data_IF_866986971738
#
_entry.id   IF_866986971738
#
_cell.length_a   1.000
_cell.length_b   1.000
_cell.length_c   1.000
_cell.angle_alpha   90.00
_cell.angle_beta   90.00
_cell.angle_gamma   90.00
#
_symmetry.space_group_name_H-M   'P 1'
#
loop_
_entity.id
_entity.type
_entity.pdbx_description
1 polymer ?
#
# COMPACT_ATOMS: atom_id res chain seq x y z
N UNK A 1 6.27 1.00 -4.64
CA UNK A 1 5.32 -0.30 -3.20
C UNK A 1 4.62 -0.13 -2.23
N UNK A 2 3.24 -0.08 -2.14
CA UNK A 2 2.63 0.35 -1.02
C UNK A 2 2.16 -0.97 -0.76
N UNK A 3 1.81 -1.79 0.76
CA UNK A 3 1.18 -2.90 1.33
C UNK A 3 -0.03 -1.81 2.17
N UNK A 4 -0.96 -2.53 1.92
CA UNK A 4 -2.55 -1.45 2.09
C UNK A 4 -2.81 -2.46 3.24
N UNK A 5 -3.63 -1.72 4.28
CA UNK A 5 -4.64 -2.92 4.80
C UNK A 5 -6.33 -2.55 4.98
N UNK A 6 -7.09 -3.18 4.49
CA UNK A 6 -8.27 -2.44 5.02
C UNK A 6 -9.10 -3.07 6.44
N UNK A 7 -10.60 -2.77 6.63
CA UNK A 7 -11.13 -3.33 7.58
C UNK A 7 -10.62 -3.31 8.90
N UNK A 8 -9.37 -2.15 8.74
CA UNK A 8 -8.94 -2.12 10.42
C UNK A 8 -10.01 -0.87 10.83
N UNK A 9 -9.82 -0.77 11.98
CA UNK A 9 -11.08 0.39 13.08
C UNK A 9 -10.48 0.79 14.05
N UNK A 10 -10.67 2.08 14.85
CA UNK A 10 -10.25 2.41 15.97
C UNK A 10 -11.48 2.75 16.62
N UNK A 11 -11.29 2.48 17.92
CA UNK A 11 -11.99 2.74 19.28
C UNK A 11 -11.78 4.42 19.79
N UNK A 12 -12.52 5.18 19.56
CA UNK A 12 -12.17 6.37 20.68
C UNK A 12 -12.89 6.18 22.55
N UNK A 13 -12.09 5.71 22.90
CA UNK A 13 -12.85 5.92 24.50
C UNK A 13 -13.13 7.23 25.12
N UNK A 14 -12.25 7.99 24.53
CA UNK A 14 -12.17 9.56 25.72
C UNK A 14 -11.44 10.24 24.89
N UNK A 15 -12.79 11.45 25.36
CA UNK A 15 -11.73 12.66 24.35
C UNK A 15 -13.02 13.36 23.90
N UNK A 16 -12.63 14.28 23.07
CA UNK A 16 -13.50 14.88 21.72
C UNK A 16 -14.36 14.24 21.31
N UNK A 17 -13.58 12.88 20.31
CA UNK A 17 -14.29 11.93 19.84
C UNK A 17 -14.61 10.86 20.25
N UNK A 18 -15.30 10.87 21.82
CA UNK A 18 -15.27 9.81 22.65
C UNK A 18 -16.33 8.90 22.40
N UNK A 19 -16.78 7.39 22.43
CA UNK A 19 -17.49 6.98 22.16
C UNK A 19 -17.50 6.50 20.42
N UNK A 20 -17.08 7.27 19.34
CA UNK A 20 -17.14 6.54 18.07
C UNK A 20 -15.76 5.56 17.46
N UNK A 21 -16.53 5.02 16.86
CA UNK A 21 -16.02 4.18 15.91
C UNK A 21 -15.81 4.69 14.73
N UNK A 22 -14.06 4.76 14.43
CA UNK A 22 -14.14 4.72 12.53
C UNK A 22 -13.07 3.60 12.56
N UNK A 23 -13.80 3.04 10.59
CA UNK A 23 -13.91 2.26 10.56
C UNK A 23 -12.83 2.49 9.06
N UNK A 24 -11.52 1.92 8.40
CA UNK A 24 -10.76 2.66 7.77
C UNK A 24 -9.92 2.00 6.53
N UNK A 25 -10.16 1.94 5.59
CA UNK A 25 -10.04 1.49 4.12
C UNK A 25 -8.36 1.67 3.80
N UNK A 26 -7.89 0.64 2.99
CA UNK A 26 -6.68 0.92 2.47
C UNK A 26 -5.61 1.88 3.05
N UNK A 27 -5.39 1.50 4.60
CA UNK A 27 -4.40 1.64 5.04
C UNK A 27 -2.84 1.33 4.75
N UNK A 28 -2.04 2.77 4.41
CA UNK A 28 -0.62 1.62 3.79
C UNK A 28 0.30 1.28 5.45
N UNK A 29 0.46 0.06 4.99
CA UNK A 29 1.30 -0.51 6.11
C UNK A 29 2.38 -0.10 5.82
N UNK A 30 3.65 -0.34 4.82
CA UNK A 30 4.35 -0.13 4.08
C UNK A 30 4.15 0.69 2.83
N UNK A 31 5.36 1.43 2.87
CA UNK A 31 5.74 1.88 1.38
C UNK A 31 7.37 1.93 1.04
N UNK A 32 7.55 1.64 -0.01
CA UNK A 32 8.93 2.08 -0.51
C UNK A 32 9.03 1.67 -2.23
N UNK A 33 10.32 2.71 -2.58
CA UNK A 33 10.58 2.07 -3.92
C UNK A 33 10.53 0.56 -4.30
N UNK A 34 10.90 0.64 -5.54
CA UNK A 34 11.29 -1.19 -5.79
C UNK A 34 12.42 -0.74 -7.07
N UNK A 35 12.94 0.26 -7.48
CA UNK A 35 12.78 0.47 -8.69
C UNK A 35 13.18 1.97 -9.41
N UNK A 36 13.82 1.94 -10.61
CA UNK A 36 13.71 2.92 -11.03
C UNK A 36 13.53 2.57 -12.79
N UNK A 37 12.41 2.95 -13.07
CA UNK A 37 12.47 2.84 -14.57
C UNK A 37 12.65 4.33 -15.08
N UNK A 38 13.49 3.72 -16.10
CA UNK A 38 14.41 4.47 -17.19
C UNK A 38 13.84 4.17 -18.74
N UNK A 39 12.90 5.19 -19.06
CA UNK A 39 12.83 4.85 -20.70
C UNK A 39 14.13 4.91 -21.72
N UNK A 40 15.10 5.43 -21.46
CA UNK A 40 15.82 5.59 -22.32
C UNK A 40 16.72 4.38 -22.56
N UNK A 41 16.98 3.23 -20.69
CA UNK A 41 17.71 2.61 -21.00
C UNK A 41 16.43 1.24 -21.29
N UNK A 42 15.48 1.17 -21.15
CA UNK A 42 14.67 0.05 -21.75
C UNK A 42 13.09 0.68 -21.81
N UNK A 43 12.71 -0.05 -22.85
CA UNK A 43 10.93 0.22 -22.89
C UNK A 43 10.12 -0.59 -22.03
N UNK A 44 10.65 -1.24 -21.19
CA UNK A 44 9.80 -1.98 -19.52
C UNK A 44 10.42 -1.94 -18.74
N UNK A 45 10.12 -1.86 -17.47
CA UNK A 45 10.32 -2.13 -15.76
C UNK A 45 10.40 -3.64 -15.43
N UNK A 46 10.85 -4.15 -15.07
CA UNK A 46 10.63 -5.62 -14.29
C UNK A 46 11.66 -5.61 -12.65
N UNK A 47 10.57 -6.25 -11.42
CA UNK A 47 11.48 -6.45 -10.30
C UNK A 47 10.52 -7.65 -9.49
N UNK A 48 11.23 -8.04 -8.69
CA UNK A 48 10.50 -9.40 -8.10
C UNK A 48 11.13 -8.38 -6.50
N UNK A 49 10.24 -7.86 -6.10
CA UNK A 49 10.16 -7.31 -4.41
C UNK A 49 9.53 -8.55 -3.56
N UNK A 50 11.00 -8.79 -2.27
CA UNK A 50 9.87 -9.17 -1.22
C UNK A 50 9.73 -8.87 -0.71
N UNK A 51 8.31 -9.32 -0.21
CA UNK A 51 7.38 -8.89 0.78
C UNK A 51 7.54 -9.37 2.25
N UNK A 52 7.56 -8.52 2.95
CA UNK A 52 7.43 -9.27 4.48
C UNK A 52 5.99 -9.22 5.46
N UNK A 53 5.58 -9.84 5.47
CA UNK A 53 3.84 -9.35 6.27
C UNK A 53 4.41 -10.14 7.83
N UNK A 54 4.00 -8.88 8.47
CA UNK A 54 3.81 -8.80 9.68
C UNK A 54 2.76 -10.11 10.06
N UNK A 55 2.85 -11.06 11.48
CA UNK A 55 2.44 -11.54 11.88
C UNK A 55 0.41 -11.17 12.26
N UNK A 56 0.70 -9.91 12.65
CA UNK A 56 -0.25 -9.42 13.50
C UNK A 56 -1.31 -8.54 11.74
N UNK A 57 -0.94 -8.13 10.13
CA UNK A 57 -1.50 -8.36 9.05
C UNK A 57 -2.38 -9.51 9.11
N UNK A 58 -3.94 -9.12 8.32
CA UNK A 58 -5.17 -10.03 7.91
C UNK A 58 -4.59 -9.98 6.34
N UNK A 59 -4.23 -11.08 5.90
CA UNK A 59 -3.61 -11.23 4.91
C UNK A 59 -4.83 -11.31 3.49
N UNK A 60 -6.27 -11.10 4.08
CA UNK A 60 -7.26 -11.22 3.40
C UNK A 60 -7.60 -9.90 3.03
N UNK A 61 -7.17 -9.02 4.39
CA UNK A 61 -7.04 -7.38 4.06
C UNK A 61 -6.27 -6.96 2.94
N UNK A 62 -5.09 -7.84 2.90
CA UNK A 62 -3.96 -7.17 2.13
C UNK A 62 -4.27 -6.62 1.13
N UNK A 63 -3.77 -5.47 0.31
CA UNK A 63 -3.75 -5.18 -1.29
C UNK A 63 -1.65 -4.56 -1.50
N UNK A 64 -1.74 -5.00 -2.56
CA UNK A 64 -0.21 -4.92 -3.20
C UNK A 64 -0.73 -3.41 -4.20
N UNK A 65 -0.29 -2.75 -4.12
CA UNK A 65 -0.26 -1.32 -4.86
C UNK A 65 0.87 -0.62 -5.30
N UNK A 66 1.10 -1.04 -6.71
CA UNK A 66 2.07 -0.35 -7.76
C UNK A 66 1.86 0.52 -8.48
N UNK A 67 2.61 1.93 -8.38
CA UNK A 67 2.51 2.95 -9.30
C UNK A 67 3.88 3.46 -9.58
N UNK A 68 3.66 4.10 -10.89
CA UNK A 68 4.78 4.86 -11.63
C UNK A 68 4.60 6.18 -10.74
N UNK A 69 5.80 6.84 -10.34
CA UNK A 69 5.71 8.21 -10.22
C UNK A 69 7.00 9.08 -10.83
N UNK A 70 6.68 10.31 -11.70
CA UNK A 70 7.70 11.28 -11.92
C UNK A 70 8.93 11.56 -10.30
N UNK A 71 10.14 11.79 -10.62
CA UNK A 71 10.69 11.77 -9.28
C UNK A 71 10.22 13.02 -9.10
N UNK A 72 10.48 14.22 -9.70
CA UNK A 72 10.57 15.82 -9.73
C UNK A 72 9.18 16.46 -9.52
N UNK A 73 8.20 15.87 -10.48
CA UNK A 73 6.95 16.70 -10.06
C UNK A 73 6.05 16.06 -9.28
N UNK A 74 6.47 14.95 -8.90
CA UNK A 74 5.64 13.68 -7.76
C UNK A 74 4.08 13.18 -8.64
N UNK A 75 4.41 13.69 -9.64
CA UNK A 75 2.90 13.00 -10.68
C UNK A 75 3.26 11.73 -10.59
N UNK A 76 1.80 10.79 -10.66
CA UNK A 76 1.65 9.46 -10.43
C UNK A 76 1.32 9.00 -12.41
N UNK A 77 1.61 8.54 -12.44
CA UNK A 77 1.62 8.28 -14.06
C UNK A 77 0.87 6.89 -14.52
N UNK A 78 0.64 6.23 -13.38
CA UNK A 78 -0.07 4.92 -13.91
C UNK A 78 -0.06 3.91 -12.35
N UNK A 79 -0.48 3.66 -12.14
CA UNK A 79 -0.96 2.62 -10.85
C UNK A 79 -1.68 1.23 -11.06
N UNK A 80 -1.25 0.54 -10.02
CA UNK A 80 -2.16 -1.14 -10.19
C UNK A 80 -2.16 -1.31 -9.12
N UNK A 81 -3.21 -2.39 -8.39
CA UNK A 81 -3.79 -2.98 -6.71
C UNK A 81 -3.52 -4.72 -7.78
N UNK A 82 -3.09 -5.55 -6.09
CA UNK A 82 -3.85 -6.57 -6.36
C UNK A 82 -3.92 -7.17 -5.05
N UNK A 83 -4.96 -8.22 -5.09
CA UNK A 83 -5.10 -8.73 -3.63
C UNK A 83 -3.94 -10.04 -3.30
N UNK A 84 -3.87 -9.95 -2.21
CA UNK A 84 -3.16 -10.87 -1.50
C UNK A 84 -4.42 -12.18 -1.87
N UNK A 85 -3.84 -12.92 -1.91
CA UNK A 85 -4.41 -14.92 -2.07
C UNK A 85 -5.11 -14.79 -0.41
N UNK A 86 -6.07 -15.88 0.03
CA UNK A 86 -6.37 -16.10 1.24
C UNK A 86 -5.60 -17.23 1.20
N UNK A 87 -4.91 -17.51 2.47
CA UNK A 87 -4.72 -18.62 3.26
C UNK A 87 -6.13 -19.59 2.99
#
# INVERSE_FOLDING_TARGET
LAITESNLHSEVLRGENAGSRFDHFAVVRELRPIGKANPRVAIAFAAQPMVTLAPNWKRENLRAVVFVQERRSRRVLGAAALVFAAQ
#
